data_IF_675089081342
#
_entry.id   IF_675089081342
#
_cell.length_a   1.000
_cell.length_b   1.000
_cell.length_c   1.000
_cell.angle_alpha   90.00
_cell.angle_beta   90.00
_cell.angle_gamma   90.00
#
_symmetry.space_group_name_H-M   'P 1'
#
loop_
_entity.id
_entity.type
_entity.pdbx_description
1 polymer ?
#
# COMPACT_ATOMS: atom_id res chain seq x y z
N UNK A 1 -18.67 6.73 -6.62
CA UNK A 1 -18.70 6.46 -5.12
C UNK A 1 -19.85 7.17 -4.47
N UNK A 2 -20.58 5.87 -3.71
CA UNK A 2 -22.11 5.87 -3.09
C UNK A 2 -22.23 5.39 -2.02
N UNK A 3 -22.57 6.17 -1.13
CA UNK A 3 -23.06 5.29 0.29
C UNK A 3 -24.00 4.02 0.04
N UNK A 4 -23.65 2.43 0.21
CA UNK A 4 -24.04 1.45 -0.69
C UNK A 4 -25.56 1.20 0.13
N UNK A 5 -25.65 1.67 2.09
CA UNK A 5 -27.17 1.81 2.09
C UNK A 5 -28.18 2.56 1.70
N UNK A 6 -27.33 3.93 1.50
CA UNK A 6 -28.43 4.85 1.23
C UNK A 6 -28.58 5.24 -0.73
N UNK A 7 -27.66 5.01 -1.74
CA UNK A 7 -27.39 5.29 -2.95
C UNK A 7 -26.75 6.25 -3.29
N UNK A 8 -26.64 7.50 -1.96
CA UNK A 8 -26.08 8.51 -2.42
C UNK A 8 -25.08 8.93 -2.27
N UNK A 9 -24.65 10.04 -3.57
CA UNK A 9 -23.18 10.14 -3.60
C UNK A 9 -22.43 10.31 -2.60
N UNK A 10 -20.85 10.21 -2.39
CA UNK A 10 -20.31 10.55 -1.38
C UNK A 10 -19.10 11.51 -2.10
N UNK A 11 -19.30 12.59 -1.60
CA UNK A 11 -18.25 13.54 -1.71
C UNK A 11 -16.83 13.79 -0.75
N UNK A 12 -16.09 14.64 -1.47
CA UNK A 12 -14.96 15.09 -0.50
C UNK A 12 -14.79 15.24 0.93
N UNK A 13 -16.02 16.33 0.83
CA UNK A 13 -16.77 17.24 1.97
C UNK A 13 -16.72 15.61 3.02
N UNK A 14 -17.09 14.44 2.50
CA UNK A 14 -17.69 13.82 3.82
C UNK A 14 -16.52 13.01 4.20
N UNK A 15 -15.06 12.92 3.46
CA UNK A 15 -14.38 12.03 3.95
C UNK A 15 -13.42 12.77 5.21
N UNK A 16 -12.48 11.89 5.37
CA UNK A 16 -11.43 12.27 6.29
C UNK A 16 -9.85 12.56 5.81
N UNK A 17 -9.53 13.52 5.74
CA UNK A 17 -7.83 12.74 5.63
C UNK A 17 -7.09 11.89 6.37
N UNK A 18 -6.47 10.92 5.30
CA UNK A 18 -5.82 9.52 5.80
C UNK A 18 -4.73 9.79 4.57
N UNK A 19 -3.33 9.93 5.70
CA UNK A 19 -2.40 10.28 4.44
C UNK A 19 -2.21 11.56 3.75
N UNK A 20 -2.65 12.42 4.13
CA UNK A 20 -2.61 13.81 3.56
C UNK A 20 -4.12 13.63 2.01
N UNK A 21 -4.75 12.54 1.77
CA UNK A 21 -5.72 12.24 0.73
C UNK A 21 -6.67 11.89 1.40
N UNK A 22 -7.95 12.33 0.69
CA UNK A 22 -9.58 11.91 0.92
C UNK A 22 -9.69 10.59 0.15
N UNK A 23 -8.76 10.09 -0.29
CA UNK A 23 -8.92 8.65 -1.21
C UNK A 23 -7.87 8.31 -1.42
N UNK A 24 -7.58 7.14 -1.25
CA UNK A 24 -6.45 6.21 -1.80
C UNK A 24 -6.72 5.09 -2.90
N UNK A 25 -6.39 5.02 -4.02
CA UNK A 25 -6.82 3.83 -5.45
C UNK A 25 -5.22 3.15 -5.28
N UNK A 26 -5.65 2.07 -4.54
CA UNK A 26 -4.57 0.76 -4.66
C UNK A 26 -4.76 0.05 -5.94
N UNK A 27 -4.29 -0.16 -6.61
CA UNK A 27 -4.67 -0.74 -8.19
C UNK A 27 -3.35 -1.83 -8.36
N UNK A 28 -3.90 -3.02 -8.39
CA UNK A 28 -3.51 -4.18 -8.49
C UNK A 28 -3.79 -5.31 -9.48
N UNK A 29 -2.66 -5.72 -10.42
CA UNK A 29 -2.98 -6.93 -10.94
C UNK A 29 -3.41 -8.27 -10.31
N UNK A 30 -3.89 -9.01 -11.12
CA UNK A 30 -3.85 -10.89 -10.52
C UNK A 30 -2.62 -11.46 -10.04
N UNK A 31 -1.68 -10.90 -10.85
CA UNK A 31 -0.07 -11.72 -10.46
C UNK A 31 0.40 -10.83 -9.19
N UNK A 32 -0.10 -9.85 -8.84
CA UNK A 32 0.50 -9.14 -7.84
C UNK A 32 2.30 -8.94 -7.74
N UNK A 33 2.12 -8.19 -9.14
CA UNK A 33 3.58 -7.49 -9.91
C UNK A 33 3.64 -6.04 -10.16
N UNK A 34 2.27 -5.93 -10.29
CA UNK A 34 2.46 -4.22 -11.05
C UNK A 34 1.21 -3.67 -10.17
N UNK A 35 1.92 -3.28 -9.02
CA UNK A 35 0.96 -2.32 -8.19
C UNK A 35 1.10 -0.69 -8.09
N UNK A 36 0.01 -0.01 -8.14
CA UNK A 36 0.07 1.61 -7.86
C UNK A 36 -0.82 2.29 -6.96
N UNK A 37 0.16 3.08 -6.31
CA UNK A 37 -1.09 3.61 -5.59
C UNK A 37 -1.42 5.27 -5.97
N UNK A 38 -2.57 5.19 -6.01
CA UNK A 38 -3.38 6.78 -7.00
C UNK A 38 -4.03 7.44 -6.06
N UNK A 39 -3.81 8.49 -5.93
CA UNK A 39 -4.78 9.79 -5.43
C UNK A 39 -6.21 10.12 -6.26
N UNK A 40 -7.08 9.39 -6.66
CA UNK A 40 -8.11 10.73 -7.26
C UNK A 40 -8.28 11.93 -7.12
N UNK A 41 -8.23 12.97 -8.11
CA UNK A 41 -9.35 14.14 -7.73
C UNK A 41 -10.50 13.92 -7.87
N UNK A 42 -11.77 14.71 -7.32
CA UNK A 42 -13.09 14.96 -7.07
C UNK A 42 -13.05 15.08 -8.52
N UNK A 43 -14.11 14.61 -9.38
CA UNK A 43 -14.96 14.60 -10.39
C UNK A 43 -16.18 15.93 -10.89
N UNK A 44 -16.33 15.70 -12.03
CA UNK A 44 -17.28 17.04 -12.17
C UNK A 44 -18.54 16.53 -11.47
N UNK A 45 -19.43 15.23 -11.16
CA UNK A 45 -20.72 15.44 -10.30
C UNK A 45 -19.85 14.75 -9.26
N UNK A 46 -21.25 14.80 -7.95
CA UNK A 46 -20.70 14.95 -6.44
C UNK A 46 -20.50 13.12 -6.68
N UNK A 47 -19.53 12.61 -5.83
CA UNK A 47 -19.45 10.77 -6.19
C UNK A 47 -18.44 10.79 -6.95
N UNK A 48 -18.40 11.56 -7.65
CA UNK A 48 -17.35 11.14 -9.10
C UNK A 48 -15.90 11.00 -8.57
N UNK A 49 -14.98 10.13 -8.92
CA UNK A 49 -13.26 10.85 -8.64
C UNK A 49 -12.84 10.14 -9.99
N UNK A 50 -11.73 11.03 -10.63
CA UNK A 50 -10.90 10.58 -11.76
C UNK A 50 -9.73 10.72 -11.34
N UNK A 51 -8.88 9.67 -11.70
CA UNK A 51 -7.46 9.38 -12.05
C UNK A 51 -7.17 8.94 -13.60
N UNK A 52 -5.52 9.09 -13.23
CA UNK A 52 -5.05 8.47 -14.63
C UNK A 52 -4.07 7.13 -13.99
N UNK A 53 -4.07 5.97 -15.02
CA UNK A 53 -3.25 4.61 -14.52
C UNK A 53 -2.92 4.41 -15.92
N UNK A 54 -1.47 3.75 -15.60
CA UNK A 54 -0.93 3.22 -16.48
C UNK A 54 -0.91 1.86 -16.27
N UNK A 55 -1.23 0.84 -16.63
CA UNK A 55 -0.84 -0.80 -16.53
C UNK A 55 0.47 -0.97 -17.14
N UNK A 56 1.60 -1.63 -16.79
CA UNK A 56 2.22 -2.47 -17.35
C UNK A 56 1.66 -3.36 -18.27
N UNK A 57 0.70 -4.28 -17.87
CA UNK A 57 0.48 -5.21 -18.47
C UNK A 57 -1.30 -5.18 -18.93
N UNK A 58 -1.63 -5.90 -19.99
CA UNK A 58 -3.42 -5.52 -20.72
C UNK A 58 -3.87 -6.95 -19.98
N UNK A 59 -3.87 -7.07 -18.79
CA UNK A 59 -4.68 -7.79 -17.88
C UNK A 59 -5.91 -7.28 -17.09
N UNK A 60 -6.33 -8.22 -15.98
CA UNK A 60 -7.35 -7.82 -15.21
C UNK A 60 -6.97 -7.31 -13.95
N UNK A 61 -7.14 -5.85 -13.17
CA UNK A 61 -6.76 -4.94 -12.21
C UNK A 61 -8.03 -5.23 -11.19
N UNK A 62 -7.78 -5.27 -9.65
CA UNK A 62 -8.54 -4.88 -8.69
C UNK A 62 -7.95 -3.37 -8.41
N UNK A 63 -9.30 -2.29 -8.51
CA UNK A 63 -8.92 -1.24 -7.69
C UNK A 63 -9.66 -0.91 -6.34
N UNK A 64 -9.14 -1.13 -5.63
CA UNK A 64 -9.40 -0.73 -4.13
C UNK A 64 -9.49 0.58 -3.80
N UNK A 65 -10.21 1.17 -3.03
CA UNK A 65 -10.85 2.43 -2.78
C UNK A 65 -10.57 2.20 -1.18
N UNK A 66 -9.59 2.77 -0.80
CA UNK A 66 -9.55 3.17 0.54
C UNK A 66 -10.08 4.32 1.05
N UNK A 67 -10.95 4.67 1.97
CA UNK A 67 -11.34 5.66 2.40
C UNK A 67 -12.14 5.69 3.76
N UNK A 68 -11.78 6.77 4.74
CA UNK A 68 -12.42 6.89 5.82
C UNK A 68 -13.13 8.09 5.99
N UNK A 69 -14.14 8.09 6.68
CA UNK A 69 -15.58 8.77 6.82
C UNK A 69 -14.82 10.16 7.79
N UNK A 70 -15.76 11.04 7.51
CA UNK A 70 -14.70 12.16 9.71
C UNK A 70 -15.56 11.26 10.51
N UNK A 71 -16.17 10.80 10.79
CA UNK A 71 -16.93 10.04 11.54
C UNK A 71 -16.88 8.40 12.21
N UNK A 72 -16.15 7.98 10.88
CA UNK A 72 -16.34 6.71 10.89
C UNK A 72 -14.62 6.01 10.92
N UNK A 73 -14.76 4.97 11.04
CA UNK A 73 -13.19 3.69 10.23
C UNK A 73 -12.97 3.52 8.93
N UNK A 74 -11.65 3.23 8.52
CA UNK A 74 -11.22 3.25 7.62
C UNK A 74 -12.06 2.23 6.94
N UNK A 75 -12.54 2.20 5.45
CA UNK A 75 -13.53 1.34 5.17
C UNK A 75 -12.50 0.71 3.55
N UNK A 76 -12.76 -0.68 2.59
CA UNK A 76 -12.42 -0.78 2.09
C UNK A 76 -13.55 -1.33 1.08
N UNK A 77 -13.61 -0.27 -0.63
CA UNK A 77 -14.52 -1.26 -1.19
C UNK A 77 -13.50 -1.50 -2.45
N UNK A 78 -13.97 -2.06 -3.55
CA UNK A 78 -13.37 -2.34 -4.87
C UNK A 78 -14.29 -2.79 -5.95
N UNK A 79 -13.81 -2.43 -6.69
CA UNK A 79 -13.96 -2.77 -8.00
C UNK A 79 -12.79 -3.51 -9.48
N UNK A 80 -13.59 -4.19 -10.11
CA UNK A 80 -12.74 -5.10 -11.26
C UNK A 80 -12.44 -4.45 -12.67
N UNK A 81 -11.12 -4.03 -12.93
CA UNK A 81 -11.00 -3.33 -14.32
C UNK A 81 -10.06 -4.16 -15.46
N UNK A 82 -10.56 -4.25 -16.41
CA UNK A 82 -9.87 -4.68 -17.75
C UNK A 82 -9.41 -4.07 -18.21
N UNK A 83 -8.18 -4.01 -18.05
CA UNK A 83 -7.05 -3.35 -19.17
C UNK A 83 -6.52 -4.37 -20.61
N UNK A 84 -6.83 -5.62 -20.77
CA UNK A 84 -6.89 -6.10 -21.45
C UNK A 84 -7.14 -7.55 -22.14
N UNK A 85 -6.59 -8.42 -22.67
CA UNK A 85 -6.86 -9.78 -22.36
C UNK A 85 -5.33 -11.27 -21.89
N UNK A 86 -4.94 -9.93 -21.75
CA UNK A 86 -3.15 -11.03 -21.30
C UNK A 86 -3.95 -11.80 -20.06
N UNK A 87 -3.28 -13.22 -19.93
CA UNK A 87 -3.22 -13.96 -18.84
C UNK A 87 -2.34 -13.79 -18.03
N UNK A 88 -2.50 -13.69 -16.94
CA UNK A 88 -1.71 -13.37 -15.47
C UNK A 88 -1.07 -14.59 -15.33
N UNK A 89 0.15 -15.03 -15.07
CA UNK A 89 0.99 -15.94 -14.42
C UNK A 89 0.30 -15.84 -12.44
N UNK A 90 0.23 -17.04 -12.10
CA UNK A 90 -0.18 -17.10 -10.72
C UNK A 90 0.82 -16.30 -9.96
N UNK A 91 0.39 -15.57 -8.99
CA UNK A 91 0.83 -14.94 -7.76
C UNK A 91 2.41 -16.17 -7.38
N UNK A 92 3.36 -15.38 -7.34
CA UNK A 92 4.44 -16.55 -6.57
C UNK A 92 4.61 -16.10 -5.23
N UNK A 93 4.52 -17.46 -4.44
CA UNK A 93 3.94 -17.87 -3.15
C UNK A 93 5.19 -18.22 -2.58
N UNK A 94 6.31 -17.72 -3.15
CA UNK A 94 7.27 -18.12 -2.03
C UNK A 94 7.38 -17.33 -1.23
N UNK A 95 7.83 -17.09 0.36
CA UNK A 95 8.44 -15.89 0.69
C UNK A 95 9.36 -15.18 0.25
N UNK A 96 9.54 -13.88 0.07
CA UNK A 96 10.43 -13.25 -0.16
C UNK A 96 10.41 -12.00 0.89
N UNK A 97 11.35 -11.95 1.72
CA UNK A 97 11.65 -10.84 2.92
C UNK A 97 13.10 -9.81 3.10
N UNK A 98 13.47 -10.21 1.49
CA UNK A 98 14.75 -9.28 0.90
C UNK A 98 14.91 -9.05 -0.08
N UNK A 99 14.75 -7.72 -0.70
CA UNK A 99 14.57 -6.98 -1.68
C UNK A 99 15.85 -5.82 -2.15
N UNK A 100 16.22 -5.79 -3.45
CA UNK A 100 17.38 -4.41 -3.32
C UNK A 100 16.76 -3.75 -5.08
N UNK A 101 16.74 -2.22 -4.70
CA UNK A 101 15.82 -1.29 -5.46
C UNK A 101 16.55 0.09 -5.21
N UNK A 102 16.77 0.99 -5.94
CA UNK A 102 17.40 2.44 -6.10
C UNK A 102 18.29 2.16 -5.52
N UNK A 103 19.34 1.38 -5.38
CA UNK A 103 20.65 1.27 -4.88
C UNK A 103 20.62 1.17 -3.25
N UNK A 104 19.15 0.75 -2.90
CA UNK A 104 19.34 -0.03 -1.24
C UNK A 104 18.60 -1.17 -1.25
N UNK A 105 19.01 -1.68 -0.13
CA UNK A 105 18.59 -2.82 0.72
C UNK A 105 17.91 -3.26 1.68
N UNK A 106 16.55 -3.87 1.42
CA UNK A 106 15.63 -4.12 2.13
C UNK A 106 15.30 -5.33 2.68
N UNK A 107 15.34 -5.17 4.38
CA UNK A 107 14.86 -6.54 4.86
C UNK A 107 13.75 -6.34 5.52
N UNK A 108 12.74 -7.28 5.51
CA UNK A 108 11.45 -7.05 6.19
C UNK A 108 11.34 -8.31 7.31
N UNK A 109 10.96 -8.13 8.20
CA UNK A 109 10.97 -8.50 9.89
C UNK A 109 9.81 -8.52 10.94
N UNK A 110 9.60 -9.61 11.01
CA UNK A 110 7.87 -9.30 12.15
C UNK A 110 8.50 -9.90 13.67
N UNK A 111 7.89 -9.22 14.14
CA UNK A 111 8.42 -9.13 15.80
C UNK A 111 7.87 -10.68 16.34
N UNK A 112 6.89 -11.70 15.91
CA UNK A 112 6.85 -12.60 16.20
C UNK A 112 5.71 -13.51 14.68
N UNK A 113 5.27 -14.52 14.83
CA UNK A 113 4.54 -14.85 14.03
C UNK A 113 3.44 -14.32 12.79
N UNK A 114 2.99 -14.35 12.17
CA UNK A 114 2.12 -13.09 11.11
C UNK A 114 0.89 -14.64 10.72
N UNK A 115 -0.02 -13.99 11.64
CA UNK A 115 -1.41 -14.76 11.91
C UNK A 115 -2.48 -14.10 11.81
N UNK A 116 -2.98 -15.08 10.85
CA UNK A 116 -4.84 -14.51 10.59
C UNK A 116 -5.53 -13.70 12.01
N UNK A 117 -6.41 -12.50 11.66
CA UNK A 117 -6.67 -11.83 13.06
C UNK A 117 -6.21 -11.75 14.24
N UNK A 118 -4.66 -11.53 14.07
CA UNK A 118 -4.08 -11.29 14.95
C UNK A 118 -2.47 -9.95 14.46
N UNK A 119 -2.73 -9.09 15.20
CA UNK A 119 -2.03 -8.00 15.53
C UNK A 119 -0.68 -8.22 15.35
N UNK A 120 0.13 -7.68 14.34
CA UNK A 120 1.83 -7.90 14.28
C UNK A 120 2.67 -6.66 14.12
N UNK A 121 3.73 -6.56 14.76
CA UNK A 121 4.71 -5.63 14.48
C UNK A 121 5.58 -6.15 13.56
N UNK A 122 5.46 -5.24 12.46
CA UNK A 122 6.54 -5.31 11.45
C UNK A 122 7.30 -4.59 11.25
N UNK A 123 8.56 -4.94 10.29
CA UNK A 123 10.11 -3.73 9.96
C UNK A 123 10.56 -3.95 9.02
N UNK A 124 10.71 -3.19 8.12
CA UNK A 124 12.02 -2.61 7.20
C UNK A 124 12.81 -2.23 7.27
N UNK A 125 14.16 -2.87 7.56
CA UNK A 125 15.51 -2.22 7.56
C UNK A 125 15.72 -2.07 6.36
N UNK A 126 16.69 -0.92 6.33
CA UNK A 126 16.90 0.17 4.98
C UNK A 126 18.55 0.06 5.40
N UNK A 127 19.40 -0.47 4.31
CA UNK A 127 20.43 -0.04 4.06
C UNK A 127 20.91 0.03 2.26
N UNK A 128 22.11 1.09 2.09
CA UNK A 128 22.93 1.34 1.14
C UNK A 128 23.27 0.05 0.69
N UNK A 129 22.91 -0.32 -1.13
CA UNK A 129 23.28 -1.24 -1.15
C UNK A 129 24.72 -1.69 -1.26
N UNK A 130 25.89 -0.87 -1.53
CA UNK A 130 27.34 -0.88 -2.30
C UNK A 130 28.06 -0.54 -0.79
N UNK A 131 27.72 0.53 0.53
CA UNK A 131 28.24 0.39 1.52
C UNK A 131 27.58 -0.34 2.93
N UNK A 132 26.72 -1.02 2.51
CA UNK A 132 26.16 -1.46 3.77
C UNK A 132 25.33 -0.73 4.75
N UNK A 133 25.81 0.92 4.39
CA UNK A 133 25.61 1.67 6.34
C UNK A 133 24.28 1.72 5.81
N UNK A 134 23.18 1.95 7.42
CA UNK A 134 22.18 1.64 7.51
C UNK A 134 21.80 3.80 6.76
N UNK A 135 20.53 3.47 5.58
CA UNK A 135 20.34 4.47 5.19
C UNK A 135 19.53 5.67 6.15
N UNK A 136 19.85 6.59 6.54
CA UNK A 136 18.84 7.38 7.33
C UNK A 136 18.37 8.88 6.84
N UNK A 137 18.31 8.75 5.01
CA UNK A 137 17.78 9.60 4.35
C UNK A 137 16.46 9.57 3.55
N UNK A 138 15.43 8.94 4.09
CA UNK A 138 14.13 8.38 4.21
C UNK A 138 13.60 10.09 3.74
N UNK A 139 12.94 10.39 2.73
CA UNK A 139 11.69 11.77 2.39
C UNK A 139 10.70 11.47 3.16
N UNK A 140 9.79 12.37 3.43
CA UNK A 140 8.35 12.44 3.44
C UNK A 140 7.77 12.01 2.16
N UNK A 141 6.42 11.24 1.88
CA UNK A 141 5.83 10.52 0.99
C UNK A 141 4.64 10.63 1.86
N UNK A 142 3.61 11.85 1.08
CA UNK A 142 1.85 10.97 1.67
C UNK A 142 1.83 11.70 3.00
N UNK A 143 2.62 12.63 3.95
CA UNK A 143 2.54 12.84 4.97
C UNK A 143 3.20 11.87 5.99
N UNK A 144 4.14 10.71 5.46
CA UNK A 144 4.72 9.41 6.45
C UNK A 144 5.92 9.42 5.99
N UNK A 145 6.75 8.59 6.25
CA UNK A 145 8.12 8.25 5.90
C UNK A 145 8.33 7.01 4.89
N UNK A 146 7.13 6.56 4.76
CA UNK A 146 6.69 5.49 3.63
C UNK A 146 5.12 4.97 3.90
N UNK A 147 4.83 3.74 3.54
CA UNK A 147 3.53 3.42 3.25
C UNK A 147 3.58 2.23 3.21
N UNK A 148 2.76 1.36 3.45
CA UNK A 148 2.56 -0.24 3.76
C UNK A 148 1.23 -1.04 3.01
N UNK A 149 0.93 -1.24 1.88
CA UNK A 149 0.36 -2.13 1.61
C UNK A 149 0.56 -3.57 1.39
N UNK A 150 -0.22 -4.24 2.05
CA UNK A 150 -0.53 -5.09 1.68
C UNK A 150 -2.37 -6.26 1.33
N UNK A 151 -1.90 -7.08 -0.15
CA UNK A 151 -2.93 -7.76 -0.33
C UNK A 151 -2.45 -9.45 -0.41
N UNK A 152 -3.96 -10.03 -0.31
CA UNK A 152 -4.34 -11.34 0.07
C UNK A 152 -4.06 -11.52 -1.39
N UNK A 153 -3.39 -13.63 -1.61
CA UNK A 153 -3.35 -13.51 -2.96
C UNK A 153 -4.73 -14.03 -4.00
N UNK A 154 -5.49 -14.30 -2.86
CA UNK A 154 -6.58 -13.88 -4.09
C UNK A 154 -7.87 -13.03 -4.17
N UNK A 155 -7.10 -12.10 -3.98
CA UNK A 155 -7.49 -10.51 -3.76
C UNK A 155 -9.24 -10.07 -2.74
N UNK A 156 -9.01 -11.26 -1.51
CA UNK A 156 -10.18 -11.38 -0.79
C UNK A 156 -10.05 -10.20 0.18
N UNK A 157 -8.96 -9.89 0.61
CA UNK A 157 -8.66 -8.60 1.37
C UNK A 157 -7.02 -7.47 1.08
N UNK A 158 -7.66 -6.77 1.78
CA UNK A 158 -6.25 -6.16 1.92
C UNK A 158 -5.85 -5.17 2.91
N UNK A 159 -4.71 -4.53 3.19
CA UNK A 159 -4.69 -4.28 4.00
C UNK A 159 -3.81 -2.64 4.13
N UNK A 160 -3.85 -1.30 4.04
CA UNK A 160 -3.04 0.03 4.10
C UNK A 160 -3.17 0.63 5.07
N UNK A 161 -1.37 0.59 5.68
CA UNK A 161 -0.96 0.80 7.05
C UNK A 161 -0.21 2.20 6.74
N UNK A 162 0.19 2.74 8.16
CA UNK A 162 1.37 3.71 8.05
C UNK A 162 2.37 3.44 8.46
N UNK A 163 3.56 3.46 8.70
CA UNK A 163 4.57 3.82 9.68
C UNK A 163 4.12 4.63 10.58
N UNK A 164 4.71 3.78 11.82
CA UNK A 164 5.08 4.04 13.35
C UNK A 164 6.21 5.13 13.13
N UNK A 165 5.81 6.16 14.31
CA UNK A 165 6.82 7.06 14.78
C UNK A 165 5.98 8.62 14.57
N UNK A 166 6.99 9.66 14.37
CA UNK A 166 6.44 10.72 14.31
C UNK A 166 6.10 10.94 12.82
N UNK A 167 5.02 11.73 12.31
CA UNK A 167 4.63 12.07 11.33
C UNK A 167 5.64 13.74 10.83
N UNK A 168 6.40 13.67 9.34
CA UNK A 168 7.01 14.94 9.18
C UNK A 168 6.08 16.01 9.35
N UNK A 169 6.75 17.20 9.09
CA UNK A 169 5.87 18.01 9.48
C UNK A 169 6.08 19.46 7.95
N UNK A 170 7.55 18.84 7.68
CA UNK A 170 8.04 19.59 6.70
C UNK A 170 8.87 18.76 5.45
N UNK A 171 8.99 18.85 4.18
CA UNK A 171 9.26 17.48 3.28
C UNK A 171 11.29 17.91 3.47
N UNK A 172 11.98 18.54 3.93
CA UNK A 172 13.03 18.84 4.30
C UNK A 172 13.45 17.63 5.28
N UNK A 173 12.59 17.24 6.23
CA UNK A 173 12.92 15.85 6.80
C UNK A 173 13.34 14.73 6.43
N UNK A 174 14.32 13.75 7.42
CA UNK A 174 14.64 12.73 7.26
C UNK A 174 14.31 11.67 8.21
N UNK A 175 14.55 10.63 7.76
CA UNK A 175 14.21 9.40 8.99
C UNK A 175 14.51 7.92 8.02
N UNK A 176 15.01 6.76 9.02
CA UNK A 176 15.28 5.69 8.48
C UNK A 176 16.04 5.45 10.25
N UNK A 177 17.09 4.36 9.84
CA UNK A 177 16.73 3.20 8.92
C UNK A 177 15.99 2.65 9.03
N UNK A 178 14.94 2.36 9.71
CA UNK A 178 13.83 1.71 9.90
C UNK A 178 12.16 2.11 9.56
N UNK A 179 11.58 1.58 8.62
CA UNK A 179 10.38 1.61 8.49
C UNK A 179 9.25 0.47 9.84
N UNK A 180 8.92 1.11 10.92
CA UNK A 180 8.15 -0.04 11.37
C UNK A 180 6.09 0.23 11.04
N UNK A 181 5.91 -0.61 10.84
CA UNK A 181 4.52 -0.79 10.83
C UNK A 181 3.25 -1.74 12.30
N UNK A 182 2.03 -1.46 12.00
CA UNK A 182 1.83 -2.29 12.50
C UNK A 182 0.64 -3.01 11.37
N UNK A 183 0.35 -4.00 11.37
CA UNK A 183 -0.82 -4.89 10.66
C UNK A 183 -1.65 -5.97 11.08
N UNK A 184 -2.60 -6.41 10.59
CA UNK A 184 -3.34 -7.37 11.30
C UNK A 184 -3.94 -8.24 10.12
N UNK A 185 -3.91 -9.23 9.60
CA UNK A 185 -3.57 -10.06 8.33
C UNK A 185 -5.49 -10.29 8.59
N UNK A 186 -6.44 -10.50 7.70
CA UNK A 186 -7.83 -10.89 8.08
C UNK A 186 -7.87 -12.54 7.58
N UNK A 187 -6.80 -12.73 6.60
CA UNK A 187 -6.96 -13.90 5.79
C UNK A 187 -5.69 -14.64 6.18
N UNK A 188 -5.18 -15.71 6.53
CA UNK A 188 -4.48 -16.73 6.24
C UNK A 188 -4.01 -17.19 4.69
N UNK A 189 -2.39 -17.70 4.56
CA UNK A 189 -2.03 -17.69 3.34
C UNK A 189 -1.01 -17.13 3.20
N UNK A 190 -1.05 -16.91 1.52
CA UNK A 190 0.14 -15.84 0.68
C UNK A 190 -0.23 -14.33 0.71
N UNK A 191 0.65 -13.53 1.23
CA UNK A 191 0.13 -12.04 1.74
C UNK A 191 1.65 -11.27 0.46
N UNK A 192 1.02 -10.67 -0.28
CA UNK A 192 1.78 -9.24 -0.87
C UNK A 192 1.98 -8.46 0.06
N UNK A 193 3.19 -7.73 0.49
CA UNK A 193 3.38 -6.32 1.01
C UNK A 193 4.21 -5.89 -0.16
N UNK A 194 3.50 -4.60 0.25
CA UNK A 194 4.59 -3.32 -0.76
C UNK A 194 4.65 -2.55 0.18
N UNK A 195 5.92 -1.88 0.18
CA UNK A 195 6.55 -0.61 1.24
C UNK A 195 7.15 0.18 0.13
N UNK A 196 6.48 1.44 0.22
CA UNK A 196 6.41 2.36 -1.02
C UNK A 196 6.84 3.43 -0.23
N UNK A 197 8.27 4.13 -0.49
CA UNK A 197 9.22 5.20 0.77
C UNK A 197 9.58 6.12 -0.82
N UNK A 198 10.23 7.67 -0.26
CA UNK A 198 10.72 8.76 -1.02
C UNK A 198 12.36 8.36 -0.62
N UNK A 199 13.40 7.97 -1.23
CA UNK A 199 14.42 7.92 -1.10
C UNK A 199 15.44 9.18 -2.37
N UNK A 200 16.12 9.61 -2.16
CA UNK A 200 17.33 10.27 -3.28
C UNK A 200 16.46 11.10 -4.51
N UNK A 201 15.05 11.74 -3.72
CA UNK A 201 14.27 11.89 -4.82
C UNK A 201 13.31 11.04 -5.79
N UNK A 202 13.17 9.90 -5.69
CA UNK A 202 12.59 8.73 -6.64
C UNK A 202 11.45 8.10 -4.90
N UNK A 203 10.23 7.87 -6.16
CA UNK A 203 9.76 6.82 -5.11
C UNK A 203 10.13 5.30 -5.32
N UNK A 204 9.85 4.70 -4.49
CA UNK A 204 10.13 3.12 -4.53
C UNK A 204 9.05 2.43 -3.96
N UNK A 205 9.46 1.40 -4.41
CA UNK A 205 7.55 0.70 -4.47
C UNK A 205 8.79 -0.78 -3.74
N UNK A 206 8.85 -1.35 -2.93
CA UNK A 206 9.28 -2.08 -2.55
C UNK A 206 8.10 -3.35 -2.15
N UNK A 207 8.66 -4.64 -3.36
CA UNK A 207 7.55 -5.63 -2.84
C UNK A 207 8.25 -7.13 -1.90
N UNK A 208 7.35 -7.47 -1.03
CA UNK A 208 7.86 -8.78 -0.61
C UNK A 208 6.74 -9.72 -0.79
N UNK A 209 6.48 -11.00 0.19
CA UNK A 209 5.79 -12.15 0.15
C UNK A 209 5.90 -12.62 1.68
N UNK A 210 5.14 -12.93 2.01
CA UNK A 210 5.02 -14.01 3.48
C UNK A 210 3.56 -14.93 3.29
N UNK A 211 4.00 -15.44 4.68
CA UNK A 211 2.94 -16.69 5.01
C UNK A 211 2.64 -16.09 5.83
N UNK A 212 1.01 -15.61 6.32
CA UNK A 212 0.00 -15.80 7.18
C UNK A 212 -0.45 -16.82 8.21
N UNK A 213 -0.49 -17.14 9.00
CA UNK A 213 -0.92 -18.81 9.54
C UNK A 213 -2.37 -18.29 9.69
N UNK A 214 -3.28 -19.61 9.59
CA UNK A 214 -4.63 -19.49 10.00
C UNK A 214 -4.46 -19.02 11.67
#
# INVERSE_FOLDING_TARGET
MTDVKTGAPIGPDQLALAHTKKLHLLIIDESLTDYQHIHPIAGAKRGDWTFSFTPKFGRKYRVWADSTRKDGDQEYVFADMIAGSEKAPAPDAKPVVTAEMGGLKFALSFAGPVKAGEGVMGSVAIVDAKSGQPFTQLQPIMGAFGHVVAFSRDWSSIEHVHPQGTEPKSDSERSGPVVGFHMEPKNGGIMKIFVQIMANGREVIVPFTVNVSA
#
